data_IF_849531840869
#
_entry.id   IF_849531840869
#
_cell.length_a   1.000
_cell.length_b   1.000
_cell.length_c   1.000
_cell.angle_alpha   90.00
_cell.angle_beta   90.00
_cell.angle_gamma   90.00
#
_symmetry.space_group_name_H-M   'P 1'
#
loop_
_entity.id
_entity.type
_entity.pdbx_description
1 polymer ?
#
# COMPACT_ATOMS: atom_id res chain seq x y z
N UNK A 1 -34.35 -3.95 -21.10
CA UNK A 1 -33.20 -4.91 -20.64
C UNK A 1 -32.36 -4.21 -19.64
N UNK A 2 -32.41 -4.39 -18.05
CA UNK A 2 -31.54 -3.84 -16.90
C UNK A 2 -30.18 -4.22 -17.39
N UNK A 3 -29.25 -3.86 -16.58
CA UNK A 3 -27.63 -4.30 -15.76
C UNK A 3 -26.58 -3.74 -16.44
N UNK A 4 -27.04 -2.31 -16.16
CA UNK A 4 -25.26 -1.05 -16.49
C UNK A 4 -25.07 -0.27 -15.48
N UNK A 5 -25.53 -0.98 -14.01
CA UNK A 5 -24.44 0.02 -13.17
C UNK A 5 -23.46 -0.53 -12.45
N UNK A 6 -23.10 0.38 -13.77
CA UNK A 6 -21.18 0.70 -13.34
C UNK A 6 -20.75 1.83 -12.94
N UNK A 7 -21.14 2.25 -11.29
CA UNK A 7 -20.71 3.41 -10.88
C UNK A 7 -19.91 3.09 -9.43
N UNK A 8 -19.71 1.80 -9.13
CA UNK A 8 -18.37 1.51 -8.26
C UNK A 8 -17.65 2.83 -7.36
N UNK A 9 -18.30 4.08 -6.92
CA UNK A 9 -16.91 5.01 -6.07
C UNK A 9 -17.70 5.16 -5.15
N UNK A 10 -18.99 5.50 -5.10
CA UNK A 10 -19.42 6.42 -3.93
C UNK A 10 -19.85 6.01 -2.55
N UNK A 11 -19.95 4.36 -2.93
CA UNK A 11 -20.52 3.69 -1.54
C UNK A 11 -19.71 3.02 -0.18
N UNK A 12 -18.66 2.77 -0.54
CA UNK A 12 -17.65 2.46 0.24
C UNK A 12 -16.66 3.70 1.69
N UNK A 13 -16.89 3.62 2.58
CA UNK A 13 -16.12 3.91 3.92
C UNK A 13 -14.51 3.34 3.69
N UNK A 14 -13.50 3.84 2.97
CA UNK A 14 -12.64 3.05 3.29
C UNK A 14 -11.89 3.48 4.21
N UNK A 15 -11.38 2.39 4.61
CA UNK A 15 -10.20 2.50 6.19
C UNK A 15 -8.80 1.97 5.87
N UNK A 16 -7.74 2.93 6.13
CA UNK A 16 -6.47 2.44 5.99
C UNK A 16 -5.35 2.25 6.77
N UNK A 17 -4.56 1.22 6.77
CA UNK A 17 -3.50 1.25 7.30
C UNK A 17 -2.54 1.50 6.89
N UNK A 18 -1.38 2.49 7.67
CA UNK A 18 0.18 2.93 6.24
C UNK A 18 1.07 2.97 7.95
N UNK A 19 1.96 1.99 6.96
CA UNK A 19 2.96 1.46 7.86
C UNK A 19 4.18 2.26 7.17
N UNK A 20 5.18 2.09 7.95
CA UNK A 20 7.08 2.81 7.97
C UNK A 20 7.66 1.97 8.78
N UNK A 21 8.19 0.51 8.23
CA UNK A 21 8.90 -0.86 8.66
C UNK A 21 10.18 0.12 8.92
N UNK A 22 10.82 0.91 8.74
CA UNK A 22 12.36 1.27 9.00
C UNK A 22 12.68 2.75 9.10
N UNK A 23 13.45 2.66 9.85
CA UNK A 23 13.46 4.40 10.68
C UNK A 23 15.17 4.61 10.22
N UNK A 24 16.02 3.86 9.39
CA UNK A 24 17.41 4.20 8.92
C UNK A 24 17.35 5.25 8.04
N UNK A 25 16.33 5.81 7.71
CA UNK A 25 15.70 6.86 6.51
C UNK A 25 14.41 7.53 6.85
N UNK A 26 14.51 8.92 6.58
CA UNK A 26 13.42 9.71 6.59
C UNK A 26 12.53 9.40 5.48
N UNK A 27 12.66 8.85 4.18
CA UNK A 27 11.77 8.11 3.10
C UNK A 27 10.40 7.65 3.38
N UNK A 28 10.45 6.40 4.52
CA UNK A 28 9.39 5.59 5.09
C UNK A 28 8.56 6.25 5.65
N UNK A 29 8.83 7.21 6.49
CA UNK A 29 7.81 8.24 7.24
C UNK A 29 7.23 9.29 6.44
N UNK A 30 8.52 10.04 5.43
CA UNK A 30 7.97 10.49 4.48
C UNK A 30 6.38 10.16 3.59
N UNK A 31 6.95 9.06 2.82
CA UNK A 31 5.81 8.13 1.92
C UNK A 31 4.76 8.09 2.62
N UNK A 32 4.80 7.47 3.81
CA UNK A 32 3.67 7.45 4.77
C UNK A 32 2.99 8.29 5.33
N UNK A 33 3.43 9.76 5.65
CA UNK A 33 2.71 10.66 5.84
C UNK A 33 1.71 11.48 4.56
N UNK A 34 3.03 11.40 3.65
CA UNK A 34 2.43 12.03 2.06
C UNK A 34 1.22 11.28 1.45
N UNK A 35 1.19 9.87 1.47
CA UNK A 35 -0.08 9.41 1.65
C UNK A 35 -1.16 9.44 2.30
N UNK A 36 -0.72 9.34 3.37
CA UNK A 36 -1.82 9.64 4.35
C UNK A 36 -2.37 11.09 4.11
N UNK A 37 -2.01 12.00 3.48
CA UNK A 37 -2.09 13.62 3.65
C UNK A 37 -3.15 13.66 2.67
N UNK A 38 -2.23 12.64 1.30
CA UNK A 38 -3.11 12.90 0.38
C UNK A 38 -4.26 12.20 0.15
N UNK A 39 -4.46 10.98 0.71
CA UNK A 39 -5.63 10.20 0.63
C UNK A 39 -7.08 11.05 1.60
N UNK A 40 -6.15 11.46 2.27
CA UNK A 40 -6.96 12.31 3.81
C UNK A 40 -7.71 13.48 2.54
N UNK A 41 -7.01 14.38 2.12
CA UNK A 41 -7.33 15.03 0.74
C UNK A 41 -8.48 14.90 -0.25
N UNK A 42 -8.32 13.22 -0.47
CA UNK A 42 -9.37 12.69 -1.47
C UNK A 42 -10.32 11.99 -0.62
N UNK A 43 -10.38 12.36 0.78
CA UNK A 43 -12.19 11.77 1.14
C UNK A 43 -11.59 10.31 2.14
N UNK A 44 -10.63 10.06 2.06
CA UNK A 44 -10.21 8.89 3.30
C UNK A 44 -9.52 9.56 4.80
N UNK A 45 -11.24 10.35 5.96
CA UNK A 45 -10.57 10.78 6.51
C UNK A 45 -9.27 10.50 7.32
N UNK A 46 -8.55 11.28 8.06
CA UNK A 46 -7.27 10.61 9.03
C UNK A 46 -8.30 9.65 10.09
N UNK A 47 -9.23 9.86 10.78
CA UNK A 47 -10.02 9.10 11.79
C UNK A 47 -10.25 7.74 10.78
N UNK A 48 -9.98 7.60 10.14
CA UNK A 48 -10.25 5.91 9.55
C UNK A 48 -8.61 5.81 8.86
N UNK A 49 -7.99 6.37 9.44
CA UNK A 49 -6.12 5.89 8.70
C UNK A 49 -5.70 5.52 10.19
N UNK A 50 -5.26 4.54 10.55
CA UNK A 50 -3.69 3.69 11.41
C UNK A 50 -2.82 4.10 10.89
N UNK A 51 -1.76 5.05 11.36
CA UNK A 51 -0.56 5.20 11.36
C UNK A 51 0.43 4.19 12.37
N UNK A 52 1.38 2.97 11.41
CA UNK A 52 2.47 2.65 12.38
C UNK A 52 3.79 3.26 11.36
N UNK A 53 5.14 3.11 12.89
CA UNK A 53 6.33 3.83 12.17
C UNK A 53 7.52 2.98 13.14
N UNK A 54 8.42 3.15 12.76
CA UNK A 54 9.43 2.44 13.47
C UNK A 54 9.96 3.35 13.94
N UNK A 55 9.58 4.84 13.39
CA UNK A 55 11.23 5.96 13.91
C UNK A 55 10.15 6.28 15.36
N UNK A 56 11.71 6.49 16.11
CA UNK A 56 11.32 7.02 17.82
C UNK A 56 10.75 8.27 17.93
N UNK A 57 10.86 9.58 17.16
CA UNK A 57 10.07 10.77 17.05
C UNK A 57 8.73 10.42 16.91
N UNK A 58 8.17 9.82 15.74
CA UNK A 58 7.05 9.42 15.08
C UNK A 58 6.17 8.36 16.86
N UNK A 59 6.66 7.87 17.24
CA UNK A 59 6.12 7.20 18.37
C UNK A 59 6.03 8.02 19.63
N UNK A 60 6.93 9.15 19.99
CA UNK A 60 6.70 10.05 21.06
C UNK A 60 5.99 11.00 20.41
N UNK A 61 5.33 10.82 19.27
CA UNK A 61 4.23 11.78 19.05
C UNK A 61 2.84 11.10 19.13
N UNK A 62 2.94 9.88 19.62
CA UNK A 62 1.79 8.89 19.54
C UNK A 62 1.55 7.86 18.29
N UNK A 63 1.84 8.16 17.44
CA UNK A 63 1.89 6.78 16.39
C UNK A 63 2.36 5.77 16.81
N UNK A 64 2.03 4.64 16.41
CA UNK A 64 2.50 3.26 17.07
C UNK A 64 3.73 2.97 16.39
N UNK A 65 4.09 2.06 17.15
CA UNK A 65 5.31 1.15 17.05
C UNK A 65 4.94 0.25 15.00
N UNK A 66 5.57 0.35 14.24
CA UNK A 66 5.92 -0.61 13.36
C UNK A 66 6.69 -2.28 13.69
N UNK A 67 4.95 -2.80 14.69
CA UNK A 67 6.12 -4.13 14.81
C UNK A 67 5.00 -4.93 14.48
N UNK A 68 5.21 -6.31 14.33
CA UNK A 68 4.57 -7.60 13.70
C UNK A 68 3.23 -7.59 14.18
N UNK A 69 3.01 -7.32 16.17
CA UNK A 69 1.87 -7.45 16.61
C UNK A 69 0.84 -5.99 16.20
N UNK A 70 1.50 -5.01 16.32
CA UNK A 70 0.64 -3.58 15.72
C UNK A 70 0.05 -3.92 14.80
N UNK A 71 0.85 -4.05 13.60
CA UNK A 71 0.39 -4.48 12.38
C UNK A 71 -0.88 -5.78 12.00
N UNK A 72 -1.01 -6.67 12.79
CA UNK A 72 -2.20 -7.20 13.19
C UNK A 72 -3.34 -6.75 13.72
N UNK A 73 -2.90 -6.09 15.29
CA UNK A 73 -4.33 -4.86 15.51
C UNK A 73 -4.29 -4.28 15.02
N UNK A 74 -3.63 -3.46 13.73
CA UNK A 74 -3.84 -2.58 13.02
C UNK A 74 -4.90 -2.65 11.73
N UNK A 75 -4.69 -4.97 11.40
CA UNK A 75 -5.89 -4.61 10.33
C UNK A 75 -7.42 -5.04 11.37
N UNK A 76 -6.92 -5.82 12.35
CA UNK A 76 -8.48 -6.13 13.45
C UNK A 76 -8.66 -4.86 13.69
N UNK A 77 -8.51 -3.24 14.24
CA UNK A 77 -8.97 -2.31 14.34
C UNK A 77 -9.80 -1.71 12.80
N UNK A 78 -8.99 -2.08 11.58
CA UNK A 78 -9.72 -1.62 10.51
C UNK A 78 -11.28 -2.58 10.68
N UNK A 79 -10.88 -3.83 10.47
CA UNK A 79 -12.04 -5.09 9.89
C UNK A 79 -13.09 -4.71 9.60
N UNK A 80 -13.03 -5.10 8.40
CA UNK A 80 -14.06 -4.38 7.40
C UNK A 80 -14.41 -5.91 6.58
N UNK A 81 -14.17 -7.18 7.20
CA UNK A 81 -14.81 -8.37 6.75
C UNK A 81 -16.19 -8.93 7.33
N UNK A 82 -16.75 -8.02 8.48
CA UNK A 82 -17.65 -8.46 9.12
C UNK A 82 -18.73 -7.14 9.02
N UNK A 83 -18.78 -6.36 8.20
CA UNK A 83 -19.56 -5.68 7.80
C UNK A 83 -21.13 -5.70 8.49
N UNK A 84 -21.83 -5.81 9.20
CA UNK A 84 -23.04 -5.55 9.56
C UNK A 84 -23.86 -4.53 9.28
N UNK A 85 -23.30 -3.27 8.95
CA UNK A 85 -23.91 -2.08 9.02
C UNK A 85 -24.46 -1.92 7.27
N UNK A 86 -25.33 -1.15 6.47
CA UNK A 86 -25.90 -0.44 5.26
C UNK A 86 -24.59 0.03 4.84
N UNK A 87 -23.72 0.70 5.07
CA UNK A 87 -22.12 1.71 4.94
C UNK A 87 -21.50 0.34 4.15
N UNK A 88 -20.73 0.73 3.00
CA UNK A 88 -20.14 -0.92 2.81
C UNK A 88 -18.83 -0.67 3.02
N UNK A 89 -17.77 -1.30 3.81
CA UNK A 89 -16.26 -1.00 3.52
C UNK A 89 -15.39 -1.62 2.71
N UNK A 90 -14.25 -0.37 3.07
CA UNK A 90 -13.25 -0.86 1.81
C UNK A 90 -11.82 -0.86 2.32
N UNK A 91 -10.66 -1.59 2.32
CA UNK A 91 -9.61 -1.48 3.09
C UNK A 91 -8.49 -1.55 2.54
N UNK A 92 -7.75 -0.44 2.84
CA UNK A 92 -6.39 0.23 2.48
C UNK A 92 -4.99 -0.34 3.42
N UNK A 93 -3.96 -0.65 2.29
CA UNK A 93 -2.45 -1.05 2.91
C UNK A 93 -1.47 0.02 2.66
N UNK A 94 -1.01 0.57 3.19
CA UNK A 94 0.25 1.21 2.06
C UNK A 94 1.60 0.96 3.57
N UNK A 95 2.62 0.36 2.60
CA UNK A 95 3.98 -0.05 3.70
C UNK A 95 4.95 0.44 2.62
N UNK A 96 5.58 0.97 3.65
CA UNK A 96 6.81 1.59 3.06
C UNK A 96 7.83 1.21 3.99
N UNK A 97 9.18 0.67 3.74
CA UNK A 97 10.81 0.21 3.96
C UNK A 97 11.42 -0.86 3.17
N UNK A 98 12.44 -1.09 3.71
CA UNK A 98 13.66 -2.20 2.88
C UNK A 98 12.46 -3.16 2.74
N UNK A 99 13.12 -4.08 1.67
CA UNK A 99 12.62 -5.39 0.92
C UNK A 99 13.85 -6.21 1.60
N UNK A 100 13.46 -7.97 1.86
CA UNK A 100 14.21 -8.82 1.94
C UNK A 100 13.97 -9.77 0.86
N UNK A 101 15.18 -9.96 0.05
CA UNK A 101 14.33 -11.52 -1.24
C UNK A 101 14.25 -12.53 -0.06
N UNK A 102 13.09 -13.06 -0.86
CA UNK A 102 12.63 -14.03 -0.38
C UNK A 102 12.22 -13.77 1.47
N UNK A 103 12.13 -12.80 2.08
CA UNK A 103 11.97 -12.66 3.27
C UNK A 103 11.40 -11.58 4.07
N UNK A 104 10.51 -10.91 3.00
CA UNK A 104 9.38 -10.48 3.40
C UNK A 104 9.74 -8.80 3.65
N UNK A 105 8.77 -8.21 4.22
CA UNK A 105 8.97 -6.78 4.18
C UNK A 105 10.11 -6.58 5.90
N UNK A 106 11.30 -5.42 5.31
CA UNK A 106 11.79 -5.37 6.46
C UNK A 106 11.03 -4.46 7.57
N UNK A 107 11.33 -4.47 9.02
CA UNK A 107 10.72 -4.07 10.09
C UNK A 107 12.03 -3.84 11.25
N UNK A 108 11.83 -2.63 11.81
CA UNK A 108 13.42 -2.39 12.36
C UNK A 108 13.47 -2.37 13.48
N UNK A 109 12.32 -2.59 14.02
CA UNK A 109 11.74 -2.85 15.14
C UNK A 109 11.75 -4.25 16.20
N UNK A 110 11.80 -5.14 14.93
CA UNK A 110 11.61 -6.68 14.94
C UNK A 110 13.08 -6.87 14.96
N UNK A 111 13.74 -7.95 15.91
CA UNK A 111 14.90 -8.53 16.11
C UNK A 111 15.13 -9.34 15.24
N UNK A 112 14.54 -10.10 14.64
CA UNK A 112 14.55 -11.16 13.80
C UNK A 112 13.51 -11.81 12.77
N UNK A 113 12.95 -10.56 12.44
CA UNK A 113 11.72 -11.36 11.77
C UNK A 113 11.05 -9.57 11.28
N UNK A 114 10.72 -10.72 9.65
CA UNK A 114 9.72 -9.68 8.90
C UNK A 114 8.38 -9.89 8.64
N UNK A 115 7.74 -9.03 8.23
CA UNK A 115 6.41 -9.15 7.77
C UNK A 115 6.71 -10.42 6.25
N UNK A 116 5.69 -11.18 6.74
CA UNK A 116 6.60 -11.87 5.28
C UNK A 116 5.06 -12.02 4.53
N UNK A 117 4.94 -12.40 2.90
CA UNK A 117 4.02 -12.30 2.27
C UNK A 117 2.76 -13.54 2.87
N UNK A 118 3.14 -14.47 3.95
CA UNK A 118 2.45 -15.06 4.28
C UNK A 118 1.69 -14.67 5.24
N UNK A 119 2.20 -13.98 6.12
CA UNK A 119 1.68 -13.26 7.16
C UNK A 119 0.66 -12.39 6.69
N UNK A 120 0.99 -11.51 5.70
CA UNK A 120 0.21 -10.07 5.03
C UNK A 120 -1.03 -11.05 4.65
N UNK A 121 -0.83 -12.41 4.05
CA UNK A 121 -2.33 -13.26 3.44
C UNK A 121 -2.65 -13.47 4.24
N UNK A 122 -2.49 -13.91 5.55
CA UNK A 122 -3.48 -14.38 6.70
C UNK A 122 -4.21 -12.63 7.18
N UNK A 123 -3.41 -11.67 7.47
CA UNK A 123 -3.78 -10.45 7.65
C UNK A 123 -5.20 -10.17 7.09
N UNK A 124 -4.71 -9.75 5.49
CA UNK A 124 -5.64 -9.63 4.80
C UNK A 124 -6.99 -10.03 4.56
N UNK A 125 -6.90 -11.35 4.43
CA UNK A 125 -8.14 -12.59 3.99
C UNK A 125 -8.63 -12.51 5.27
N UNK A 126 -8.04 -12.37 6.77
CA UNK A 126 -8.92 -12.50 7.80
C UNK A 126 -10.03 -11.29 8.24
N UNK A 127 -9.02 -10.16 8.00
CA UNK A 127 -9.66 -8.92 7.85
C UNK A 127 -10.38 -7.75 7.32
N UNK A 128 -9.71 -7.76 6.03
CA UNK A 128 -10.50 -7.32 4.87
C UNK A 128 -11.36 -8.36 4.19
N UNK A 129 -11.18 -9.72 4.12
CA UNK A 129 -12.24 -10.68 3.66
C UNK A 129 -12.55 -10.31 2.42
N UNK A 130 -14.31 -10.56 1.85
CA UNK A 130 -14.72 -10.19 0.15
C UNK A 130 -14.95 -8.80 0.65
N UNK A 131 -14.23 -8.23 0.84
CA UNK A 131 -14.42 -6.25 1.28
C UNK A 131 -13.13 -5.90 -0.66
N UNK A 132 -13.70 -4.70 -1.06
CA UNK A 132 -12.44 -4.40 -1.60
C UNK A 132 -11.08 -4.08 -1.06
N UNK A 133 -9.90 -4.10 -1.64
CA UNK A 133 -8.93 -4.41 -0.98
C UNK A 133 -7.81 -3.59 -1.81
N UNK A 134 -7.02 -2.68 -1.29
CA UNK A 134 -5.90 -2.09 -2.00
C UNK A 134 -4.64 -2.22 -1.11
N UNK A 135 -3.46 -2.96 -1.81
CA UNK A 135 -2.37 -3.14 -1.42
C UNK A 135 -0.86 -2.25 -1.79
N UNK A 136 -0.62 -1.37 -1.46
CA UNK A 136 0.94 -0.22 -1.66
C UNK A 136 1.76 -0.79 -0.94
N UNK A 137 2.49 -1.70 -2.41
CA UNK A 137 4.12 -2.20 -1.34
C UNK A 137 5.04 -1.32 -1.77
N UNK A 138 5.72 -0.30 -0.86
CA UNK A 138 7.14 0.24 -1.47
C UNK A 138 8.18 -0.19 -0.77
N UNK A 139 9.05 -1.45 -1.53
CA UNK A 139 9.80 -1.75 -0.83
C UNK A 139 10.77 -2.81 -2.44
N UNK A 140 12.03 -2.73 -2.00
CA UNK A 140 13.01 -4.23 -2.90
C UNK A 140 12.30 -5.47 -2.98
N UNK A 141 12.10 -6.09 -3.86
CA UNK A 141 11.51 -7.45 -3.86
C UNK A 141 9.95 -7.78 -4.03
N UNK A 142 9.44 -6.43 -3.93
CA UNK A 142 8.02 -6.19 -3.46
C UNK A 142 6.89 -7.13 -3.92
N UNK A 143 7.30 -8.14 -5.31
CA UNK A 143 6.69 -8.26 -5.92
C UNK A 143 6.66 -9.86 -5.59
N UNK A 144 7.19 -9.89 -4.33
CA UNK A 144 7.12 -11.60 -3.64
C UNK A 144 5.63 -11.55 -2.91
N UNK A 145 4.98 -10.89 -2.83
CA UNK A 145 3.98 -10.45 -2.06
C UNK A 145 2.29 -10.42 -2.87
N UNK A 146 2.80 -10.88 -4.33
CA UNK A 146 1.46 -11.15 -4.94
C UNK A 146 1.75 -12.82 -5.40
N UNK A 147 1.17 -12.95 -4.54
CA UNK A 147 0.97 -14.48 -4.20
C UNK A 147 -0.58 -15.05 -4.55
N UNK A 148 -0.96 -16.22 -4.93
CA UNK A 148 -2.01 -16.50 -5.12
C UNK A 148 -2.98 -16.46 -3.70
N UNK A 149 -2.23 -16.20 -2.83
CA UNK A 149 -3.12 -16.66 -1.40
C UNK A 149 -3.67 -15.15 -1.08
N UNK A 150 -2.82 -14.13 -1.64
CA UNK A 150 -3.21 -12.73 -1.41
C UNK A 150 -4.12 -12.36 -2.55
N UNK A 151 -3.92 -12.71 -3.88
CA UNK A 151 -4.79 -12.58 -5.20
C UNK A 151 -6.23 -12.49 -4.89
N UNK A 152 -7.48 -11.86 -5.05
CA UNK A 152 -8.74 -12.34 -5.21
C UNK A 152 -9.27 -11.49 -6.72
N UNK A 153 -10.69 -11.31 -6.63
CA UNK A 153 -10.97 -10.54 -7.90
C UNK A 153 -11.57 -9.38 -6.99
N UNK A 154 -11.79 -8.87 -5.74
CA UNK A 154 -11.80 -7.46 -4.91
C UNK A 154 -10.37 -7.13 -4.45
N UNK A 155 -9.22 -7.60 -5.24
CA UNK A 155 -8.00 -7.17 -5.12
C UNK A 155 -7.11 -6.22 -6.18
N UNK A 156 -7.00 -4.92 -5.51
CA UNK A 156 -5.58 -4.04 -5.94
C UNK A 156 -4.78 -4.31 -5.52
N UNK A 157 -3.01 -5.23 -5.54
CA UNK A 157 -1.68 -5.21 -5.37
C UNK A 157 -0.95 -4.65 -6.31
N UNK A 158 0.18 -3.34 -5.94
CA UNK A 158 0.84 -2.96 -6.73
C UNK A 158 2.15 -2.69 -5.81
N UNK A 159 3.03 -3.03 -6.60
CA UNK A 159 4.62 -3.24 -5.94
C UNK A 159 5.45 -2.39 -6.45
N UNK A 160 6.62 -2.04 -5.55
CA UNK A 160 7.33 -0.89 -6.23
C UNK A 160 8.64 -1.96 -7.30
N UNK A 161 8.51 -3.03 -7.17
CA UNK A 161 9.45 -4.19 -8.02
C UNK A 161 9.15 -5.48 -8.02
N UNK A 162 9.41 -6.10 -9.50
CA UNK A 162 9.84 -7.65 -9.18
C UNK A 162 10.13 -8.45 -8.38
N UNK A 163 9.89 -9.24 -8.08
CA UNK A 163 10.65 -10.29 -6.74
C UNK A 163 11.72 -10.48 -7.05
N UNK A 164 12.55 -10.56 -7.73
CA UNK A 164 14.15 -10.84 -7.81
C UNK A 164 15.09 -9.26 -8.22
N UNK A 165 14.47 -8.18 -8.15
CA UNK A 165 14.84 -6.89 -8.31
C UNK A 165 14.73 -5.80 -7.40
N UNK A 166 15.62 -5.19 -6.51
CA UNK A 166 15.57 -3.96 -5.82
C UNK A 166 14.65 -2.63 -6.58
N UNK A 167 14.13 -2.11 -5.89
CA UNK A 167 13.56 -0.62 -5.93
C UNK A 167 14.40 0.00 -5.81
N UNK A 168 14.28 1.54 -6.03
CA UNK A 168 15.39 2.72 -5.82
C UNK A 168 14.47 4.09 -5.11
N UNK A 169 15.31 4.68 -4.93
CA UNK A 169 14.97 6.07 -4.07
C UNK A 169 15.44 6.23 -2.71
N UNK A 170 15.59 5.44 -2.13
CA UNK A 170 16.04 5.52 -0.62
C UNK A 170 17.50 5.75 -0.42
N UNK A 171 17.53 7.16 -0.26
CA UNK A 171 18.89 7.95 -0.07
C UNK A 171 18.24 9.54 0.36
N UNK A 172 19.34 9.91 1.22
CA UNK A 172 18.56 10.65 2.18
C UNK A 172 18.81 12.60 0.75
N UNK A 173 19.22 12.23 -0.55
CA UNK A 173 19.25 13.25 -1.30
C UNK A 173 17.48 12.86 -2.06
N UNK A 174 16.53 12.28 -1.61
CA UNK A 174 15.26 12.15 -2.23
C UNK A 174 14.47 12.93 -0.95
N UNK A 175 12.98 13.15 -0.91
CA UNK A 175 12.31 13.35 0.32
C UNK A 175 11.33 12.01 0.32
N UNK A 176 11.31 11.19 -0.53
CA UNK A 176 10.43 9.90 -0.98
C UNK A 176 11.13 8.83 -1.58
N UNK A 177 10.99 7.90 -1.63
CA UNK A 177 12.07 6.76 -2.43
C UNK A 177 11.13 6.39 -4.07
N UNK A 178 11.71 6.11 -4.92
CA UNK A 178 11.19 6.78 -6.14
C UNK A 178 9.52 6.72 -6.59
N UNK A 179 9.33 4.92 -6.13
CA UNK A 179 7.85 4.82 -6.25
C UNK A 179 6.75 5.46 -5.55
N UNK A 180 7.12 5.84 -4.23
CA UNK A 180 6.03 6.57 -3.27
C UNK A 180 6.35 8.04 -4.05
N UNK A 181 7.20 8.37 -4.66
CA UNK A 181 6.76 9.47 -5.02
C UNK A 181 6.49 9.80 -6.43
N UNK A 182 6.22 8.47 -7.11
CA UNK A 182 5.67 8.69 -8.40
C UNK A 182 4.02 8.16 -8.04
N UNK A 183 3.57 7.27 -6.47
CA UNK A 183 2.23 7.16 -6.47
C UNK A 183 1.82 8.91 -5.89
N UNK A 184 2.53 9.62 -5.57
CA UNK A 184 1.88 11.17 -5.16
C UNK A 184 1.98 11.54 -6.48
N UNK A 185 2.55 11.53 -7.38
CA UNK A 185 2.15 12.29 -8.30
C UNK A 185 0.91 11.98 -9.46
N UNK A 186 1.02 10.44 -9.60
CA UNK A 186 -0.08 10.21 -10.61
C UNK A 186 -1.11 9.72 -9.82
N UNK A 187 -1.54 9.70 -8.68
CA UNK A 187 -3.08 9.29 -8.00
C UNK A 187 -3.82 10.43 -8.31
N UNK A 188 -3.58 12.14 -8.09
CA UNK A 188 -4.14 13.24 -8.62
C UNK A 188 -4.88 12.63 -9.89
N UNK A 189 -3.80 12.45 -10.75
CA UNK A 189 -3.99 12.55 -12.45
C UNK A 189 -4.56 10.99 -12.83
N UNK A 190 -5.45 10.26 -12.00
CA UNK A 190 -5.80 8.86 -12.47
C UNK A 190 -7.27 8.31 -12.03
N UNK A 191 -8.15 8.22 -12.58
CA UNK A 191 -9.31 7.93 -12.30
C UNK A 191 -9.60 6.34 -11.82
N UNK A 192 -8.71 5.62 -12.37
CA UNK A 192 -9.00 4.00 -11.59
C UNK A 192 -7.77 3.53 -11.32
N UNK A 193 -7.73 2.49 -10.16
CA UNK A 193 -6.33 1.72 -10.15
C UNK A 193 -5.70 0.75 -11.17
N UNK A 194 -6.30 0.63 -12.38
CA UNK A 194 -5.82 0.43 -13.59
C UNK A 194 -5.29 1.71 -14.23
N UNK A 195 -5.32 2.79 -14.22
CA UNK A 195 -4.82 3.55 -14.83
C UNK A 195 -3.87 3.97 -14.31
N UNK A 196 -3.83 4.08 -13.03
CA UNK A 196 -2.70 4.49 -11.77
C UNK A 196 -1.09 3.61 -12.12
N UNK A 197 -1.91 2.26 -12.06
CA UNK A 197 -0.60 1.55 -12.60
C UNK A 197 0.16 1.86 -13.22
N UNK A 198 -0.47 1.57 -14.48
CA UNK A 198 0.03 2.11 -15.88
C UNK A 198 0.91 3.50 -15.71
N UNK A 199 0.25 4.53 -15.10
CA UNK A 199 1.30 5.35 -15.05
C UNK A 199 2.26 5.84 -14.08
N UNK A 200 2.35 4.87 -12.75
CA UNK A 200 3.25 4.43 -11.86
C UNK A 200 4.50 4.05 -12.87
N UNK A 201 4.50 2.56 -13.73
CA UNK A 201 4.98 1.98 -14.09
C UNK A 201 5.89 3.02 -14.80
N UNK A 202 5.34 4.10 -15.44
CA UNK A 202 5.54 4.91 -16.86
C UNK A 202 6.69 5.74 -15.90
N UNK A 203 6.32 6.33 -14.48
CA UNK A 203 7.16 7.18 -14.17
C UNK A 203 8.43 6.55 -13.71
N UNK A 204 8.22 5.19 -13.09
CA UNK A 204 9.46 4.50 -12.38
C UNK A 204 10.21 4.10 -13.70
N UNK A 205 10.04 3.92 -14.87
CA UNK A 205 10.68 3.16 -16.15
C UNK A 205 11.43 4.74 -16.85
N UNK A 206 11.01 6.01 -16.61
CA UNK A 206 11.65 7.14 -17.38
C UNK A 206 12.65 7.52 -16.31
N UNK A 207 12.40 7.18 -14.87
CA UNK A 207 13.53 7.60 -13.38
C UNK A 207 14.70 7.22 -13.28
N UNK A 208 14.31 5.21 -13.91
CA UNK A 208 15.41 4.60 -13.69
C UNK A 208 16.27 4.58 -15.29
N UNK A 209 16.08 4.96 -16.30
CA UNK A 209 15.74 5.33 -17.29
C UNK A 209 17.31 5.95 -17.20
N UNK A 210 16.93 7.05 -16.54
CA UNK A 210 18.12 8.60 -16.64
C UNK A 210 18.99 8.19 -15.41
N UNK A 211 18.98 7.36 -14.75
CA UNK A 211 19.98 6.63 -13.77
C UNK A 211 20.27 5.54 -14.53
N UNK A 212 20.59 4.76 -15.04
CA UNK A 212 20.80 3.88 -16.03
C UNK A 212 21.09 2.36 -15.38
N UNK A 213 19.62 2.69 -14.57
CA UNK A 213 20.17 0.83 -13.33
C UNK A 213 19.55 0.65 -14.11
N UNK A 214 19.57 -0.95 -13.17
CA UNK A 214 18.94 -2.11 -14.07
C UNK A 214 16.99 -1.66 -13.35
N UNK A 215 16.21 -1.81 -14.48
CA UNK A 215 14.71 -1.29 -13.93
C UNK A 215 14.01 -2.43 -12.81
N UNK A 216 13.22 -1.80 -12.04
CA UNK A 216 12.60 -2.60 -11.12
C UNK A 216 11.69 -3.55 -11.72
N UNK A 217 10.94 -2.83 -12.62
CA UNK A 217 9.71 -3.82 -12.76
C UNK A 217 8.55 -3.34 -12.16
N UNK A 218 7.95 -1.80 -11.50
CA UNK A 218 7.07 -2.87 -10.66
C UNK A 218 5.48 -3.51 -11.28
N UNK A 219 5.21 -4.11 -10.13
CA UNK A 219 4.14 -4.84 -10.64
C UNK A 219 2.87 -4.43 -10.34
N UNK A 220 1.84 -4.92 -10.84
CA UNK A 220 0.50 -4.78 -11.41
C UNK A 220 -0.71 -5.95 -10.81
N UNK A 221 -1.27 -6.15 -10.04
CA UNK A 221 -2.36 -6.91 -10.08
C UNK A 221 -3.91 -6.18 -9.82
N UNK A 222 -4.51 -6.91 -10.71
CA UNK A 222 -6.17 -5.85 -10.29
C UNK A 222 -7.12 -7.33 -10.53
N UNK A 223 -7.96 -7.95 -9.55
CA UNK A 223 -8.90 -8.47 -9.67
C UNK A 223 -9.57 -8.31 -10.23
N UNK A 224 -10.72 -9.05 -11.12
CA UNK A 224 -11.75 -8.59 -11.84
C UNK A 224 -13.03 -7.95 -11.01
N UNK A 225 -13.30 -7.58 -10.41
CA UNK A 225 -14.26 -6.49 -9.69
C UNK A 225 -13.56 -5.54 -9.28
N UNK A 226 -12.38 -5.11 -9.56
CA UNK A 226 -11.34 -4.02 -9.13
C UNK A 226 -10.71 -3.34 -10.35
N UNK A 227 -10.98 -4.04 -11.64
CA UNK A 227 -11.12 -3.32 -13.16
C UNK A 227 -10.76 -2.02 -13.19
N UNK A 228 -12.40 -1.63 -12.96
CA UNK A 228 -12.94 -0.21 -13.25
C UNK A 228 -13.32 0.87 -11.56
N UNK A 229 -12.50 0.28 -11.12
CA UNK A 229 -12.97 1.13 -9.18
C UNK A 229 -12.06 1.54 -9.52
N UNK A 230 -12.70 2.72 -9.27
CA UNK A 230 -11.61 4.23 -8.97
C UNK A 230 -11.46 4.46 -7.56
N UNK A 231 -10.24 5.30 -7.65
CA UNK A 231 -9.76 5.63 -6.90
C UNK A 231 -10.38 6.62 -5.62
N UNK A 232 -10.41 6.08 -4.51
CA UNK A 232 -11.03 6.95 -3.56
C UNK A 232 -11.61 8.21 -3.75
N UNK A 233 -12.69 8.01 -4.01
CA UNK A 233 -13.78 9.35 -4.39
C UNK A 233 -14.90 9.55 -3.80
N UNK A 234 -15.08 10.80 -3.43
CA UNK A 234 -16.52 11.50 -2.90
C UNK A 234 -17.80 10.96 -3.49
#
# INVERSE_FOLDING_TARGET
SAWADSVVSSDYEWRALMIAGDDSINNFDNGRKDLGSLFNEMGLLSSNQIHLSSMRREQIAGVRAATLDNIAEGFADLSVAHNTTRTQRACLAHMTSHGIRNGGFYLSMERRSALTSQDLSTLVNEYCGDQPTVILISACFSGQFITEELKGPNRVIMTAAIHDRPSFGCSPDYENTFWDNCLLSEIPNSETWTELGVRVNSCIERREAELGVRPSLPQVFIGENMVESRILMD
#
